data_IF_000566966058
#
_entry.id   IF_000566966058
#
_cell.length_a   1.000
_cell.length_b   1.000
_cell.length_c   1.000
_cell.angle_alpha   90.00
_cell.angle_beta   90.00
_cell.angle_gamma   90.00
#
_symmetry.space_group_name_H-M   'P 1'
#
loop_
_entity.id
_entity.type
_entity.pdbx_description
1 polymer ?
#
# COMPACT_ATOMS: atom_id res chain seq x y z
N UNK A 1 18.24 51.15 19.76
CA UNK A 1 18.63 49.59 20.19
C UNK A 1 17.12 49.06 19.36
N UNK A 2 16.90 48.57 18.36
CA UNK A 2 15.60 48.35 17.71
C UNK A 2 15.36 46.94 18.39
N UNK A 3 14.26 46.55 19.40
CA UNK A 3 13.30 45.31 19.18
C UNK A 3 12.97 44.57 17.44
N UNK A 4 13.74 43.63 17.35
CA UNK A 4 13.52 43.40 16.04
C UNK A 4 12.06 41.79 16.11
N UNK A 5 11.25 43.26 15.55
CA UNK A 5 9.69 42.72 15.34
C UNK A 5 9.67 41.40 14.55
N UNK A 6 8.78 40.82 14.99
CA UNK A 6 8.47 39.69 15.13
C UNK A 6 8.60 38.86 13.78
N UNK A 7 9.14 37.63 13.95
CA UNK A 7 9.04 36.91 12.72
C UNK A 7 7.51 36.85 12.21
N UNK A 8 6.90 37.44 11.03
CA UNK A 8 5.90 36.93 10.73
C UNK A 8 5.42 35.80 10.44
N UNK A 9 4.22 35.30 11.06
CA UNK A 9 3.73 34.06 11.16
C UNK A 9 2.69 34.60 8.98
N UNK A 10 3.81 34.23 8.28
CA UNK A 10 3.47 34.79 6.51
C UNK A 10 2.06 33.40 6.25
N UNK A 11 1.00 33.88 6.49
CA UNK A 11 -0.24 33.56 5.87
C UNK A 11 -0.71 31.98 5.92
N UNK A 12 -1.17 31.70 6.51
CA UNK A 12 -2.16 30.22 6.00
C UNK A 12 -1.79 30.03 4.87
N UNK A 13 -1.14 28.85 4.38
CA UNK A 13 -1.05 28.38 3.34
C UNK A 13 -2.06 28.41 2.55
N UNK A 14 -2.23 29.30 1.38
CA UNK A 14 -3.76 29.13 0.77
C UNK A 14 -3.89 27.55 0.20
N UNK A 15 -5.35 27.19 -0.12
CA UNK A 15 -5.48 25.95 -1.30
C UNK A 15 -4.97 26.05 -2.67
N UNK A 16 -4.06 27.10 -3.11
CA UNK A 16 -3.19 26.64 -4.34
C UNK A 16 -2.13 25.84 -4.02
N UNK A 17 -1.52 25.69 -2.75
CA UNK A 17 -0.52 24.61 -2.39
C UNK A 17 -0.81 23.22 -2.07
N UNK A 18 -2.13 22.59 -2.32
CA UNK A 18 -2.50 21.36 -1.68
C UNK A 18 -2.16 20.26 -3.01
N UNK A 19 -2.16 20.67 -4.15
CA UNK A 19 -1.72 20.05 -5.14
C UNK A 19 -0.08 19.34 -4.73
N UNK A 20 0.52 20.34 -4.58
CA UNK A 20 2.31 20.45 -3.97
C UNK A 20 2.31 19.61 -2.38
N UNK A 21 1.57 19.96 -1.35
CA UNK A 21 1.38 19.15 -0.30
C UNK A 21 1.35 17.46 -0.67
N UNK A 22 -0.34 17.40 -1.12
CA UNK A 22 -0.56 15.79 -2.22
C UNK A 22 0.61 15.18 -2.71
N UNK A 23 1.27 15.76 -3.67
CA UNK A 23 2.65 15.38 -4.21
C UNK A 23 3.54 14.82 -3.08
N UNK A 24 4.33 15.66 -2.24
CA UNK A 24 5.05 15.86 -1.25
C UNK A 24 4.53 14.53 -0.23
N UNK A 25 3.00 14.58 -0.22
CA UNK A 25 3.04 13.29 0.64
C UNK A 25 3.51 11.75 0.01
N UNK A 26 3.33 11.87 -1.49
CA UNK A 26 3.55 10.61 -2.19
C UNK A 26 5.08 10.22 -2.25
N UNK A 27 5.67 11.16 -2.07
CA UNK A 27 7.21 11.58 -2.06
C UNK A 27 7.60 10.91 -0.43
N UNK A 28 6.71 10.51 0.30
CA UNK A 28 7.25 9.83 1.42
C UNK A 28 7.51 11.46 2.42
N UNK A 29 6.99 12.30 2.18
CA UNK A 29 7.17 13.13 3.26
C UNK A 29 5.74 12.70 4.71
N UNK A 30 6.56 12.55 6.03
CA UNK A 30 5.65 12.24 7.26
C UNK A 30 4.16 13.36 7.39
N UNK A 31 3.32 13.56 8.04
CA UNK A 31 2.52 14.59 8.08
C UNK A 31 2.73 15.76 9.23
N UNK A 32 4.05 15.45 9.74
CA UNK A 32 5.07 15.73 10.76
C UNK A 32 5.77 16.61 9.74
N UNK A 33 6.54 15.91 9.04
CA UNK A 33 7.40 16.66 7.86
C UNK A 33 6.77 17.87 7.43
N UNK A 34 5.29 17.29 6.47
CA UNK A 34 4.54 18.27 5.50
C UNK A 34 4.07 19.63 6.83
N UNK A 35 3.68 19.16 7.85
CA UNK A 35 3.22 20.33 8.76
C UNK A 35 4.46 21.28 9.06
N UNK A 36 5.41 20.64 9.25
CA UNK A 36 6.90 21.64 9.36
C UNK A 36 7.47 22.48 8.17
N UNK A 37 7.06 21.69 6.94
CA UNK A 37 7.96 22.28 5.65
C UNK A 37 6.73 23.85 5.14
N UNK A 38 5.06 23.56 5.39
CA UNK A 38 4.26 24.38 4.83
C UNK A 38 3.63 24.78 5.55
N UNK A 39 3.92 25.11 7.18
CA UNK A 39 3.03 25.28 8.30
C UNK A 39 1.38 24.89 8.43
N UNK A 40 1.22 24.26 7.55
CA UNK A 40 -0.14 23.88 7.78
C UNK A 40 -0.73 22.38 8.56
N UNK A 41 -1.89 22.76 9.53
CA UNK A 41 -2.25 21.74 10.72
C UNK A 41 -2.30 20.67 9.89
N UNK A 42 -1.69 19.13 10.88
CA UNK A 42 -1.55 17.78 10.21
C UNK A 42 -2.78 17.27 10.34
N UNK A 43 -4.44 17.43 10.44
CA UNK A 43 -5.95 17.43 10.64
C UNK A 43 -6.16 17.93 9.15
N UNK A 44 -5.79 19.11 8.45
CA UNK A 44 -6.24 19.78 7.34
C UNK A 44 -5.41 18.93 6.38
N UNK A 45 -4.19 18.58 6.60
CA UNK A 45 -3.17 17.82 5.39
C UNK A 45 -4.22 16.39 5.88
N UNK A 46 -4.14 15.59 6.45
CA UNK A 46 -5.24 14.44 7.02
C UNK A 46 -6.72 14.07 6.32
N UNK A 47 -7.41 15.47 6.21
CA UNK A 47 -8.37 15.54 5.40
C UNK A 47 -8.68 15.67 4.22
N UNK A 48 -7.51 16.80 3.92
CA UNK A 48 -7.13 16.61 2.22
C UNK A 48 -6.62 15.09 1.23
N UNK A 49 -5.81 14.58 2.35
CA UNK A 49 -5.29 13.20 2.36
C UNK A 49 -6.56 11.99 1.53
N UNK A 50 -7.81 12.40 2.37
CA UNK A 50 -8.95 11.27 2.33
C UNK A 50 -9.75 12.04 1.55
N UNK A 51 -9.76 13.38 1.30
CA UNK A 51 -10.54 13.52 -0.22
C UNK A 51 -9.90 13.16 -0.72
N UNK A 52 -9.42 13.33 -1.40
CA UNK A 52 -8.03 12.70 -2.39
C UNK A 52 -7.94 11.41 -2.56
N UNK A 53 -8.15 10.48 -1.57
CA UNK A 53 -7.86 9.25 -1.36
C UNK A 53 -9.48 8.65 -2.35
N UNK A 54 -10.62 9.54 -1.86
CA UNK A 54 -11.78 9.13 -2.07
C UNK A 54 -12.42 9.54 -3.19
N UNK A 55 -11.44 10.57 -4.24
CA UNK A 55 -11.63 10.97 -5.55
C UNK A 55 -10.74 9.84 -6.89
N UNK A 56 -10.18 8.86 -6.07
CA UNK A 56 -9.51 8.25 -6.81
C UNK A 56 -9.93 7.49 -7.38
N UNK A 57 -10.15 6.75 -8.63
CA UNK A 57 -10.97 5.48 -9.41
C UNK A 57 -10.60 4.42 -8.74
N UNK A 58 -11.92 3.43 -8.71
CA UNK A 58 -11.71 1.94 -7.99
C UNK A 58 -10.18 1.18 -8.42
N UNK A 59 -9.79 0.58 -7.89
CA UNK A 59 -8.37 -0.35 -8.28
C UNK A 59 -9.19 -1.02 -9.33
N UNK A 60 -9.81 -1.59 -9.29
CA UNK A 60 -10.24 -2.49 -11.06
C UNK A 60 -10.04 -2.09 -11.85
N UNK A 61 -10.36 -0.70 -12.09
CA UNK A 61 -10.73 0.14 -13.45
C UNK A 61 -9.03 1.30 -13.70
N UNK A 62 -8.46 0.84 -12.68
CA UNK A 62 -6.76 1.07 -12.62
C UNK A 62 -5.99 0.05 -13.69
N UNK A 63 -5.98 -1.12 -13.49
CA UNK A 63 -5.16 -2.22 -13.66
C UNK A 63 -5.37 -2.70 -15.04
N UNK A 64 -4.26 -2.84 -15.65
CA UNK A 64 -3.88 -3.58 -17.00
C UNK A 64 -4.45 -4.83 -17.01
N UNK A 65 -4.79 -5.32 -18.46
CA UNK A 65 -5.55 -6.30 -18.85
C UNK A 65 -4.82 -7.31 -17.88
N UNK A 66 -5.20 -8.76 -17.67
CA UNK A 66 -4.66 -10.00 -17.29
C UNK A 66 -4.09 -10.56 -19.25
N UNK A 67 -2.98 -10.95 -18.39
CA UNK A 67 -2.54 -12.08 -19.65
C UNK A 67 -2.25 -13.52 -19.42
N UNK A 68 -2.34 -14.48 -20.44
CA UNK A 68 -2.69 -15.87 -20.28
C UNK A 68 -0.72 -16.07 -19.79
N UNK A 69 0.01 -15.80 -19.51
CA UNK A 69 0.98 -16.05 -19.15
C UNK A 69 1.51 -14.98 -17.94
N UNK A 70 0.54 -14.06 -17.63
CA UNK A 70 1.17 -13.53 -16.45
C UNK A 70 1.15 -13.96 -14.86
N UNK A 71 1.85 -13.83 -13.74
CA UNK A 71 2.49 -14.55 -12.75
C UNK A 71 1.94 -13.87 -11.70
N UNK A 72 1.61 -13.91 -10.63
CA UNK A 72 1.16 -13.49 -9.52
C UNK A 72 2.15 -13.33 -8.40
N UNK A 73 2.49 -12.76 -7.13
CA UNK A 73 2.97 -12.68 -6.08
C UNK A 73 2.04 -12.22 -5.13
N UNK A 74 1.78 -13.72 -4.11
CA UNK A 74 1.33 -13.54 -3.19
C UNK A 74 2.10 -13.38 -1.87
N UNK A 75 1.96 -11.90 -0.85
CA UNK A 75 2.72 -12.33 0.42
C UNK A 75 2.38 -11.14 0.97
N UNK A 76 2.65 -11.24 2.36
CA UNK A 76 2.19 -10.58 3.41
C UNK A 76 2.75 -9.55 4.20
N UNK A 77 2.74 -7.96 4.59
CA UNK A 77 4.05 -7.67 5.62
C UNK A 77 2.82 -6.76 6.80
N UNK A 78 3.50 -7.03 8.13
CA UNK A 78 2.94 -6.34 8.69
C UNK A 78 3.18 -5.65 9.68
N UNK A 79 2.86 -4.19 10.07
CA UNK A 79 3.10 -3.38 10.92
C UNK A 79 2.57 -3.11 12.49
N UNK A 80 2.48 -2.13 13.26
CA UNK A 80 1.54 -1.71 14.06
C UNK A 80 1.41 -0.28 13.86
N UNK A 81 -0.17 -0.08 14.30
CA UNK A 81 -0.79 1.09 14.04
C UNK A 81 -1.41 1.30 15.75
N UNK A 82 -0.70 2.62 15.93
CA UNK A 82 -0.61 3.47 17.14
C UNK A 82 0.33 3.03 18.47
N UNK A 83 -0.23 1.36 18.01
CA UNK A 83 0.77 0.27 19.57
C UNK A 83 0.88 -0.81 19.52
N UNK A 84 1.99 -1.29 19.62
CA UNK A 84 2.49 -2.82 19.62
C UNK A 84 1.37 -3.61 20.01
N UNK A 85 0.87 -3.86 20.69
CA UNK A 85 -0.75 -4.74 20.50
C UNK A 85 -1.29 -4.65 19.53
N UNK A 86 -1.24 -3.64 18.58
CA UNK A 86 -2.47 -3.45 17.46
C UNK A 86 -1.61 -3.68 16.14
N UNK A 87 -1.28 -5.09 16.28
CA UNK A 87 -0.32 -5.52 14.90
C UNK A 87 -1.62 -5.61 13.67
N UNK A 88 -1.08 -5.51 12.75
CA UNK A 88 -2.21 -5.56 11.33
C UNK A 88 -1.37 -5.89 9.81
N UNK A 89 -1.64 -6.55 9.35
CA UNK A 89 -1.41 -7.52 8.40
C UNK A 89 -1.71 -6.90 6.98
N UNK A 90 -1.22 -6.34 5.95
CA UNK A 90 -1.32 -5.90 4.98
C UNK A 90 -0.97 -7.19 3.95
N UNK A 91 -1.97 -8.09 3.58
CA UNK A 91 -1.92 -8.91 2.28
C UNK A 91 -1.97 -8.32 1.50
N UNK A 92 -0.83 -8.69 0.17
CA UNK A 92 -1.40 -8.24 -1.53
C UNK A 92 -0.81 -9.18 -2.28
N UNK A 93 -1.38 -8.68 -3.37
CA UNK A 93 -0.98 -9.42 -4.92
C UNK A 93 -1.00 -8.96 -6.08
N UNK A 94 0.46 -9.19 -6.30
CA UNK A 94 1.25 -8.82 -7.59
C UNK A 94 1.45 -9.15 -8.59
N UNK A 95 1.04 -8.98 -10.06
CA UNK A 95 1.07 -9.10 -11.54
C UNK A 95 2.61 -8.48 -11.37
N UNK A 96 3.55 -9.93 -11.85
CA UNK A 96 4.87 -9.64 -12.53
C UNK A 96 5.49 -8.81 -13.36
N UNK A 97 4.59 -9.11 -14.48
CA UNK A 97 4.49 -8.19 -15.53
C UNK A 97 4.10 -6.43 -15.42
N UNK A 98 3.02 -6.41 -14.77
CA UNK A 98 2.51 -4.97 -14.77
C UNK A 98 3.08 -3.77 -13.65
N UNK A 99 3.39 -4.79 -12.80
CA UNK A 99 4.16 -4.38 -11.03
C UNK A 99 3.07 -4.34 -10.43
N UNK A 100 1.76 -4.36 -10.37
CA UNK A 100 0.39 -3.66 -10.16
C UNK A 100 0.70 -4.41 -8.89
N UNK A 101 -0.13 -3.40 -7.72
CA UNK A 101 -0.97 -4.85 -6.28
C UNK A 101 -2.62 -4.64 -7.72
N UNK A 102 -2.87 -5.83 -7.43
CA UNK A 102 -4.09 -6.80 -8.50
C UNK A 102 -5.22 -6.04 -7.21
N UNK A 103 -4.92 -7.07 -5.95
CA UNK A 103 -5.80 -7.09 -4.72
C UNK A 103 -4.91 -7.00 -3.79
N UNK A 104 -5.44 -5.97 -2.40
CA UNK A 104 -4.92 -5.85 -1.12
C UNK A 104 -5.92 -5.71 -0.36
N UNK A 105 -5.75 -6.48 0.76
CA UNK A 105 -6.42 -6.33 2.30
C UNK A 105 -5.52 -6.12 3.35
N UNK A 106 -6.00 -5.48 4.48
CA UNK A 106 -5.46 -5.05 5.81
C UNK A 106 -6.60 -5.67 6.67
N UNK A 107 -6.48 -6.47 7.20
CA UNK A 107 -6.50 -7.51 8.55
C UNK A 107 -5.84 -7.99 9.08
N UNK A 108 -6.15 -9.66 9.99
CA UNK A 108 -5.12 -10.27 10.52
C UNK A 108 -4.33 -11.23 9.91
N UNK A 109 -3.63 -11.96 10.10
CA UNK A 109 -3.17 -12.75 9.90
C UNK A 109 -3.71 -14.80 9.77
N UNK A 110 -5.18 -14.72 9.48
CA UNK A 110 -6.15 -15.53 10.00
C UNK A 110 -6.34 -15.92 8.08
N UNK A 111 -6.79 -17.34 8.16
CA UNK A 111 -7.57 -17.95 7.13
C UNK A 111 -8.82 -17.10 6.01
N UNK A 112 -9.16 -16.54 6.91
CA UNK A 112 -10.53 -15.95 6.64
C UNK A 112 -10.28 -14.38 5.78
N UNK A 113 -8.73 -14.08 6.67
CA UNK A 113 -7.98 -12.67 5.37
C UNK A 113 -7.98 -13.14 4.10
N UNK A 114 -7.16 -14.24 4.22
CA UNK A 114 -6.77 -14.46 2.68
C UNK A 114 -7.51 -15.28 1.87
N UNK A 115 -8.79 -15.51 2.12
CA UNK A 115 -9.43 -16.06 1.67
C UNK A 115 -10.55 -14.62 0.73
N UNK A 116 -10.82 -13.61 2.00
CA UNK A 116 -10.79 -12.34 1.25
C UNK A 116 -10.51 -11.65 0.39
N UNK A 117 -8.76 -11.90 0.59
CA UNK A 117 -7.73 -11.22 -0.50
C UNK A 117 -8.48 -11.86 -1.94
N UNK A 118 -8.24 -13.16 -1.72
CA UNK A 118 -8.45 -14.06 -2.99
C UNK A 118 -9.82 -13.90 -3.64
N UNK A 119 -10.76 -13.22 -2.85
CA UNK A 119 -12.21 -12.95 -3.12
C UNK A 119 -11.97 -11.47 -4.34
N UNK A 120 -10.96 -10.99 -3.57
CA UNK A 120 -10.97 -9.43 -4.11
C UNK A 120 -9.97 -9.18 -5.40
N UNK A 121 -9.56 -10.41 -5.52
CA UNK A 121 -8.44 -10.21 -7.10
C UNK A 121 -9.34 -10.54 -8.31
N UNK A 122 -9.26 -9.66 -9.15
CA UNK A 122 -10.17 -9.83 -10.49
C UNK A 122 -10.09 -10.91 -11.20
N UNK A 123 -11.24 -11.84 -11.62
CA UNK A 123 -11.43 -13.20 -11.89
C UNK A 123 -10.62 -13.44 -13.45
N UNK A 124 -9.82 -12.43 -14.36
CA UNK A 124 -9.45 -12.55 -14.98
C UNK A 124 -7.54 -12.95 -15.08
N UNK A 125 -7.13 -12.61 -13.56
CA UNK A 125 -6.21 -12.90 -12.96
C UNK A 125 -6.19 -14.15 -12.08
N UNK A 126 -6.89 -14.44 -11.68
CA UNK A 126 -7.30 -15.81 -11.04
C UNK A 126 -6.88 -17.18 -12.02
N UNK A 127 -6.69 -17.06 -12.95
CA UNK A 127 -6.31 -18.30 -13.69
C UNK A 127 -5.01 -18.22 -13.74
N UNK A 128 -4.17 -17.08 -13.66
CA UNK A 128 -2.78 -16.83 -13.45
C UNK A 128 -2.08 -18.00 -12.46
N UNK A 129 -0.85 -18.19 -12.98
CA UNK A 129 -0.19 -18.85 -12.22
C UNK A 129 0.56 -17.79 -10.60
N UNK A 130 0.46 -18.34 -9.71
CA UNK A 130 0.74 -17.59 -8.28
C UNK A 130 1.91 -18.14 -7.40
N UNK A 131 2.47 -18.01 -6.89
CA UNK A 131 3.74 -17.78 -5.58
C UNK A 131 3.62 -17.30 -4.21
N UNK A 132 3.42 -18.24 -3.42
CA UNK A 132 3.46 -17.58 -2.07
C UNK A 132 4.63 -18.33 -1.39
N UNK A 133 4.56 -18.00 0.23
CA UNK A 133 5.35 -18.67 0.81
C UNK A 133 4.81 -19.90 1.55
N UNK A 134 4.89 -20.71 2.18
CA UNK A 134 4.63 -22.32 2.67
C UNK A 134 3.46 -21.99 4.02
N UNK A 135 2.92 -20.33 4.08
CA UNK A 135 1.81 -20.37 5.24
C UNK A 135 0.33 -20.99 4.71
N UNK A 136 0.15 -21.73 5.95
CA UNK A 136 -1.17 -22.50 5.60
C UNK A 136 -2.21 -22.10 5.20
N UNK A 137 -2.84 -20.98 5.72
CA UNK A 137 -3.52 -20.39 4.82
C UNK A 137 -4.10 -20.14 3.17
N UNK A 138 -2.58 -20.14 2.41
CA UNK A 138 -2.72 -20.06 0.81
C UNK A 138 -3.02 -21.42 0.75
N UNK A 139 -2.63 -22.57 1.65
CA UNK A 139 -2.39 -24.05 0.62
C UNK A 139 -4.64 -24.40 1.08
N UNK A 140 -5.07 -23.32 1.61
CA UNK A 140 -6.45 -23.86 2.16
C UNK A 140 -7.53 -22.92 1.17
N UNK A 141 -7.02 -21.63 0.39
CA UNK A 141 -7.41 -20.55 -0.07
C UNK A 141 -7.22 -21.02 -1.48
N UNK A 142 -6.42 -21.00 -2.11
CA UNK A 142 -5.89 -20.82 -3.08
C UNK A 142 -5.70 -21.97 -4.18
N UNK A 143 -5.96 -22.36 -5.40
CA UNK A 143 -6.58 -22.70 -6.33
C UNK A 143 -5.10 -24.36 -6.55
N UNK A 144 -5.23 -25.37 -6.13
CA UNK A 144 -3.63 -26.20 -5.74
C UNK A 144 -2.93 -26.35 -7.42
N UNK A 145 -3.70 -25.99 -8.50
CA UNK A 145 -4.03 -26.35 -9.82
C UNK A 145 -2.62 -25.56 -10.50
N UNK A 146 -3.48 -24.22 -9.77
CA UNK A 146 -2.36 -22.95 -10.47
C UNK A 146 -1.30 -22.44 -9.57
N UNK A 147 -1.02 -22.61 -8.28
CA UNK A 147 -0.34 -22.33 -6.89
C UNK A 147 0.60 -22.95 -6.48
N UNK A 148 1.76 -22.25 -6.26
CA UNK A 148 3.29 -22.92 -6.13
C UNK A 148 3.89 -22.65 -4.57
N UNK A 149 3.59 -23.13 -3.96
CA UNK A 149 4.25 -22.46 -2.48
C UNK A 149 6.08 -22.61 -2.44
N UNK A 150 6.57 -21.74 -2.16
CA UNK A 150 7.74 -21.82 -2.54
C UNK A 150 8.70 -21.27 -1.37
N UNK A 151 10.41 -21.81 -1.22
CA UNK A 151 10.67 -21.75 -0.03
C UNK A 151 11.70 -20.29 -0.33
N UNK A 152 12.09 -19.72 0.79
CA UNK A 152 13.39 -18.63 0.74
C UNK A 152 14.04 -18.72 0.25
N UNK A 153 14.46 -17.49 -0.57
CA UNK A 153 15.81 -17.90 -1.31
C UNK A 153 15.58 -18.55 -2.89
N UNK A 154 14.57 -18.67 -3.27
CA UNK A 154 13.47 -19.07 -4.55
C UNK A 154 13.58 -18.02 -5.29
N UNK A 155 13.96 -16.17 -5.50
CA UNK A 155 13.32 -15.96 -6.09
C UNK A 155 12.09 -15.22 -6.23
N UNK A 156 11.05 -15.88 -6.32
CA UNK A 156 9.83 -16.05 -6.82
C UNK A 156 9.32 -14.84 -6.21
N UNK A 157 9.18 -14.58 -5.04
CA UNK A 157 8.57 -13.15 -4.09
C UNK A 157 9.64 -12.27 -3.92
N UNK A 158 10.62 -11.88 -4.89
CA UNK A 158 11.44 -10.44 -4.89
C UNK A 158 11.12 -9.58 -5.15
N UNK A 159 10.16 -9.72 -6.04
CA UNK A 159 9.52 -7.89 -6.89
C UNK A 159 8.62 -7.64 -5.59
N UNK A 160 7.78 -8.99 -4.41
CA UNK A 160 7.02 -8.07 -3.70
C UNK A 160 7.91 -7.96 -2.35
N UNK A 161 8.80 -8.81 -2.49
CA UNK A 161 9.74 -8.36 -1.34
C UNK A 161 9.88 -6.83 -1.57
N UNK A 162 10.99 -6.28 -2.43
CA UNK A 162 11.49 -5.04 -3.18
C UNK A 162 10.73 -3.96 -2.53
N UNK A 163 9.44 -4.24 -3.00
CA UNK A 163 8.29 -3.53 -3.07
C UNK A 163 8.06 -2.97 -1.50
N UNK A 164 7.89 -3.81 -0.42
CA UNK A 164 7.86 -3.80 0.64
C UNK A 164 9.04 -2.62 1.58
N UNK A 165 9.99 -3.34 0.90
CA UNK A 165 11.49 -2.44 0.87
C UNK A 165 11.09 -0.86 0.87
N UNK A 166 10.37 -0.29 -0.21
CA UNK A 166 10.32 0.62 -0.94
C UNK A 166 9.12 1.67 0.44
N UNK A 167 7.99 0.83 1.22
CA UNK A 167 7.26 1.68 2.18
C UNK A 167 7.34 1.20 3.56
N UNK A 168 8.07 -0.23 3.78
CA UNK A 168 8.32 -0.22 5.64
C UNK A 168 9.16 0.06 5.79
N UNK A 169 10.59 1.00 5.51
CA UNK A 169 11.92 1.43 6.19
C UNK A 169 11.27 2.19 7.02
N UNK A 170 10.38 3.01 7.32
CA UNK A 170 10.05 4.05 8.00
C UNK A 170 9.57 3.96 9.51
#
# INVERSE_FOLDING_TARGET
MQCVSGFGIQARGEKKEKPLILRAYQERISLRGLSRLFGIHRQTIARWIREHVASLPPLISTLLPAQPNDVLEIDEAWSFVRQRRNKRWLWTVMCRRTRQIVAFVIGDRSEQSCRHLWEMVPLAYRQCLSYSDFWQAYQEVLPKESHCAVGKGSGQLSHMERWYCTFMLE
#
